data_IF_041681887047
#
_entry.id   IF_041681887047
#
_cell.length_a   1.000
_cell.length_b   1.000
_cell.length_c   1.000
_cell.angle_alpha   90.00
_cell.angle_beta   90.00
_cell.angle_gamma   90.00
#
_symmetry.space_group_name_H-M   'P 1'
#
loop_
_entity.id
_entity.type
_entity.pdbx_description
1 polymer ?
#
# COMPACT_ATOMS: atom_id res chain seq x y z
N UNK A 1 -6.81 17.64 -6.35
CA UNK A 1 -6.05 18.48 -6.94
C UNK A 1 -4.63 18.87 -7.35
N UNK A 2 -4.20 18.94 -8.09
CA UNK A 2 -3.08 19.28 -8.90
C UNK A 2 -2.13 20.01 -8.58
N UNK A 3 -1.22 20.16 -7.90
CA UNK A 3 -0.07 21.63 -7.88
C UNK A 3 1.05 21.11 -8.83
N UNK A 4 1.51 22.64 -8.61
CA UNK A 4 2.56 22.90 -9.41
C UNK A 4 4.01 22.00 -9.53
N UNK A 5 4.32 21.76 -11.60
CA UNK A 5 5.14 21.10 -11.96
C UNK A 5 5.30 19.61 -11.58
N UNK A 6 3.77 18.64 -11.48
CA UNK A 6 3.17 17.67 -11.43
C UNK A 6 3.16 17.09 -12.94
N UNK A 7 3.99 15.43 -13.32
CA UNK A 7 3.44 15.11 -14.69
C UNK A 7 3.16 13.95 -14.64
N UNK A 8 2.21 13.37 -15.90
CA UNK A 8 1.47 12.28 -15.75
C UNK A 8 1.77 12.03 -17.12
N UNK A 9 1.93 10.47 -17.48
CA UNK A 9 2.14 9.85 -18.75
C UNK A 9 1.07 9.24 -18.93
N UNK A 10 0.36 9.29 -20.43
CA UNK A 10 -0.80 8.05 -21.18
C UNK A 10 -0.30 6.96 -20.82
N UNK A 11 -1.37 6.12 -21.03
CA UNK A 11 -1.22 4.79 -21.27
C UNK A 11 -0.47 4.28 -22.52
N UNK A 12 -0.24 2.97 -22.48
CA UNK A 12 0.74 2.29 -23.84
C UNK A 12 0.09 0.98 -24.18
N UNK A 13 0.31 0.84 -25.64
CA UNK A 13 0.32 0.29 -26.37
C UNK A 13 0.04 -1.43 -25.57
N UNK A 14 0.87 -1.44 -24.74
CA UNK A 14 1.23 -2.59 -23.92
C UNK A 14 0.61 -2.55 -22.68
N UNK A 15 0.00 -1.41 -22.31
CA UNK A 15 -0.79 -1.66 -20.71
C UNK A 15 -1.81 -1.32 -20.63
N UNK A 16 -2.38 -1.61 -21.58
CA UNK A 16 -3.86 -1.21 -21.35
C UNK A 16 -4.51 -0.06 -22.12
N UNK A 17 -3.84 1.17 -22.28
CA UNK A 17 -3.56 2.59 -22.90
C UNK A 17 -4.30 3.39 -21.90
N UNK A 18 -4.52 3.17 -20.76
CA UNK A 18 -5.15 3.73 -19.61
C UNK A 18 -4.06 3.88 -18.36
N UNK A 19 -3.76 5.40 -18.09
CA UNK A 19 -3.67 6.22 -16.92
C UNK A 19 -4.76 6.68 -16.71
N UNK A 20 -5.13 5.83 -15.32
CA UNK A 20 -6.12 6.62 -14.46
C UNK A 20 -5.79 7.28 -12.87
N UNK A 21 -6.45 8.47 -12.56
CA UNK A 21 -7.01 8.80 -10.78
C UNK A 21 -8.31 9.13 -10.96
N UNK A 22 -8.68 8.84 -9.50
CA UNK A 22 -9.87 8.55 -9.15
C UNK A 22 -10.07 10.24 -8.65
N UNK A 23 -10.85 10.61 -8.17
CA UNK A 23 -11.93 11.44 -7.20
C UNK A 23 -11.15 12.40 -6.23
N UNK A 24 -10.92 13.13 -5.86
CA UNK A 24 -10.47 13.72 -4.13
C UNK A 24 -8.94 13.38 -3.75
N UNK A 25 -8.40 13.30 -4.93
CA UNK A 25 -6.72 13.32 -4.66
C UNK A 25 -6.34 14.67 -4.67
N UNK A 26 -4.83 14.33 -4.08
CA UNK A 26 -4.39 15.58 -3.74
C UNK A 26 -2.46 15.12 -4.14
N UNK A 27 -2.25 15.85 -5.60
CA UNK A 27 -0.88 15.65 -5.88
C UNK A 27 -0.05 16.39 -5.59
N UNK A 28 0.66 16.77 -4.70
CA UNK A 28 1.51 17.96 -4.66
C UNK A 28 2.83 17.53 -5.49
N UNK A 29 3.47 18.90 -5.28
CA UNK A 29 4.53 19.89 -6.10
C UNK A 29 5.56 18.56 -7.00
N UNK A 30 5.71 18.15 -7.83
CA UNK A 30 6.81 17.77 -8.53
C UNK A 30 6.43 16.50 -8.37
N UNK A 31 5.17 15.62 -7.95
CA UNK A 31 5.18 14.59 -8.29
C UNK A 31 4.76 13.65 -9.48
N UNK A 32 5.20 12.32 -9.96
CA UNK A 32 5.21 12.04 -11.09
C UNK A 32 4.45 11.14 -11.50
N UNK A 33 3.66 10.26 -11.96
CA UNK A 33 2.59 9.33 -12.34
C UNK A 33 2.81 9.07 -13.69
N UNK A 34 4.47 7.87 -13.86
CA UNK A 34 3.81 7.72 -15.37
C UNK A 34 2.85 6.58 -15.79
N UNK A 35 3.39 5.91 -16.88
CA UNK A 35 2.00 5.41 -17.95
C UNK A 35 2.08 4.05 -16.93
N UNK A 36 0.49 4.36 -17.47
CA UNK A 36 -0.44 2.94 -17.42
C UNK A 36 -1.05 2.55 -15.63
N UNK A 37 -0.42 3.70 -14.86
CA UNK A 37 -1.20 4.07 -12.91
C UNK A 37 -2.49 4.10 -12.86
N UNK A 38 -2.74 3.14 -12.13
CA UNK A 38 -4.11 3.46 -11.64
C UNK A 38 -4.46 3.68 -10.08
N UNK A 39 -4.60 4.88 -10.22
CA UNK A 39 -5.10 5.25 -8.82
C UNK A 39 -6.47 5.49 -8.55
N UNK A 40 -7.24 5.08 -7.35
CA UNK A 40 -8.18 5.20 -6.31
C UNK A 40 -8.56 6.59 -5.93
N UNK A 41 -9.79 6.68 -5.15
CA UNK A 41 -9.62 7.88 -4.64
C UNK A 41 -8.92 8.37 -3.44
N UNK A 42 -9.35 9.60 -2.96
CA UNK A 42 -8.76 10.54 -1.78
C UNK A 42 -7.50 9.93 -1.30
N UNK A 43 -6.60 9.85 -2.44
CA UNK A 43 -4.86 9.36 -2.63
C UNK A 43 -4.08 10.87 -2.37
N UNK A 44 -3.11 10.69 -1.13
CA UNK A 44 -2.61 11.83 -1.35
C UNK A 44 -0.75 11.29 -1.87
N UNK A 45 -0.34 11.83 -2.88
CA UNK A 45 1.18 11.67 -3.33
C UNK A 45 1.32 13.03 -2.99
N UNK A 46 2.66 13.02 -1.58
CA UNK A 46 3.07 14.41 -1.52
C UNK A 46 4.28 14.91 -2.09
N UNK A 47 4.77 15.91 -2.02
CA UNK A 47 6.05 16.47 -2.42
C UNK A 47 6.63 15.85 -3.35
N UNK A 48 7.26 15.43 -4.80
CA UNK A 48 7.98 14.66 -5.22
C UNK A 48 8.12 13.13 -5.61
N UNK A 49 7.26 12.93 -4.93
CA UNK A 49 6.53 11.43 -5.25
C UNK A 49 6.98 10.90 -6.41
N UNK A 50 7.20 9.86 -7.16
CA UNK A 50 7.71 9.73 -8.31
C UNK A 50 7.20 8.12 -8.72
N UNK A 51 5.74 7.68 -9.29
CA UNK A 51 5.59 5.98 -9.47
C UNK A 51 6.05 6.03 -10.52
N UNK A 52 6.17 4.66 -10.67
CA UNK A 52 7.02 4.14 -12.52
C UNK A 52 5.75 3.52 -13.25
N UNK A 53 5.80 2.93 -14.09
CA UNK A 53 4.73 2.55 -14.84
C UNK A 53 4.02 1.37 -14.20
N UNK A 54 2.39 1.35 -14.63
CA UNK A 54 1.78 0.09 -13.92
C UNK A 54 1.89 -0.22 -12.47
N UNK A 55 1.75 1.23 -11.44
CA UNK A 55 1.59 1.24 -10.22
C UNK A 55 0.19 0.94 -10.03
N UNK A 56 -0.48 0.61 -9.25
CA UNK A 56 -1.48 0.84 -9.04
C UNK A 56 -1.90 1.31 -7.54
N UNK A 57 -2.54 1.91 -7.23
CA UNK A 57 -2.62 2.50 -5.67
C UNK A 57 -4.51 2.84 -5.34
N UNK A 58 -4.78 1.89 -4.40
CA UNK A 58 -5.60 1.85 -3.85
C UNK A 58 -6.31 3.31 -3.04
N UNK A 59 -7.43 3.38 -2.78
CA UNK A 59 -8.27 4.38 -2.03
C UNK A 59 -7.82 4.71 -0.66
N UNK A 60 -7.70 6.07 -0.41
CA UNK A 60 -7.30 6.70 1.35
C UNK A 60 -5.35 6.10 1.19
N UNK A 61 -4.61 6.02 0.14
CA UNK A 61 -3.21 5.70 0.41
C UNK A 61 -2.38 7.05 0.64
N UNK A 62 -1.47 6.96 1.43
CA UNK A 62 -1.20 8.26 1.46
C UNK A 62 0.64 7.97 1.25
N UNK A 63 1.07 8.56 0.38
CA UNK A 63 2.65 8.13 -0.33
C UNK A 63 3.47 9.87 0.16
N UNK A 64 4.48 9.26 1.18
CA UNK A 64 4.86 10.49 2.12
C UNK A 64 6.22 10.97 0.95
N UNK A 65 6.76 12.37 1.21
CA UNK A 65 7.66 12.96 0.45
C UNK A 65 8.68 12.07 -0.38
N UNK A 66 9.34 12.44 -1.49
CA UNK A 66 10.34 11.78 -1.83
C UNK A 66 10.46 10.37 -2.05
N UNK A 67 9.54 9.45 -2.11
CA UNK A 67 9.44 8.20 -1.97
C UNK A 67 9.14 7.62 -3.66
N UNK A 68 9.69 6.63 -3.62
CA UNK A 68 9.95 6.07 -5.05
C UNK A 68 9.14 4.58 -4.84
N UNK A 69 8.21 4.77 -6.42
CA UNK A 69 7.62 3.29 -6.52
C UNK A 69 7.91 2.41 -7.51
N UNK A 70 8.35 1.41 -7.72
CA UNK A 70 8.93 0.38 -8.74
C UNK A 70 7.54 0.03 -9.34
N UNK A 71 7.98 0.00 -10.68
CA UNK A 71 7.02 -0.53 -11.84
C UNK A 71 6.14 -2.05 -11.41
N UNK A 72 5.17 -1.77 -11.63
CA UNK A 72 4.15 -3.07 -11.27
C UNK A 72 4.10 -2.67 -9.41
N UNK A 73 4.34 -2.31 -8.85
CA UNK A 73 3.76 -2.18 -7.36
C UNK A 73 2.77 -1.85 -6.67
N UNK A 74 1.98 -2.98 -6.28
CA UNK A 74 0.20 -2.44 -5.91
C UNK A 74 0.26 -1.81 -4.21
N UNK A 75 -0.69 -1.04 -4.18
CA UNK A 75 -0.69 0.18 -2.86
C UNK A 75 -1.50 0.11 -2.02
N UNK A 76 -2.17 -1.17 -1.57
CA UNK A 76 -3.45 -1.33 -1.14
C UNK A 76 -4.08 -0.52 0.21
N UNK A 77 -5.52 -0.40 -0.15
CA UNK A 77 -6.11 1.05 0.62
C UNK A 77 -5.71 1.62 2.34
N UNK A 78 -6.09 2.57 2.33
CA UNK A 78 -5.18 3.23 3.41
C UNK A 78 -3.73 3.21 3.96
N UNK A 79 -3.41 2.46 3.33
CA UNK A 79 -1.74 2.61 3.70
C UNK A 79 -0.60 3.93 3.42
N UNK A 80 0.37 3.65 4.12
CA UNK A 80 1.08 5.00 4.48
C UNK A 80 2.45 4.21 4.22
N UNK A 81 2.91 5.19 3.17
CA UNK A 81 4.34 5.02 2.98
C UNK A 81 5.00 6.52 3.04
N UNK A 82 5.97 5.86 4.25
CA UNK A 82 6.83 6.62 5.20
C UNK A 82 7.57 7.79 3.68
N UNK A 83 7.93 9.05 3.77
CA UNK A 83 9.07 9.99 2.80
C UNK A 83 10.22 9.08 3.10
N UNK A 84 11.00 9.66 1.74
CA UNK A 84 12.49 8.62 1.56
C UNK A 84 12.24 7.50 1.24
N UNK A 85 11.19 6.90 1.14
CA UNK A 85 11.04 5.55 1.29
C UNK A 85 11.22 5.20 -0.86
N UNK A 86 11.91 4.11 -0.69
CA UNK A 86 12.34 3.19 -1.82
C UNK A 86 11.12 1.74 -2.03
N UNK A 87 9.92 1.39 -2.80
CA UNK A 87 9.40 0.87 -2.63
C UNK A 87 9.26 -0.51 -3.81
N UNK A 88 9.92 -1.69 -3.77
CA UNK A 88 10.29 -2.72 -4.93
C UNK A 88 9.14 -4.21 -4.61
N UNK A 89 8.31 -3.84 -3.73
CA UNK A 89 7.30 -4.94 -3.13
C UNK A 89 6.24 -4.22 -2.48
N UNK A 90 4.75 -5.12 -2.84
CA UNK A 90 3.23 -4.42 -2.88
C UNK A 90 3.29 -4.08 -1.20
N UNK A 91 2.34 -3.38 -0.59
CA UNK A 91 1.81 -2.74 0.19
C UNK A 91 0.48 -3.40 0.49
N UNK A 92 0.31 -4.08 1.94
CA UNK A 92 -0.90 -4.76 2.08
C UNK A 92 -2.00 -3.60 2.39
N UNK A 93 -3.47 -3.28 2.31
CA UNK A 93 -4.27 -2.47 2.62
C UNK A 93 -3.99 -2.69 4.23
N UNK A 94 -3.94 -1.23 4.54
CA UNK A 94 -3.95 -0.80 6.28
C UNK A 94 -2.55 -0.39 6.28
N UNK A 95 -1.22 -0.93 5.61
CA UNK A 95 -0.03 -0.90 6.13
C UNK A 95 0.63 0.26 5.76
N UNK A 96 1.92 0.21 6.88
CA UNK A 96 2.51 0.99 7.12
C UNK A 96 4.10 0.59 6.74
N UNK A 97 4.88 1.43 5.32
CA UNK A 97 6.21 1.05 5.29
C UNK A 97 7.06 2.07 5.20
N UNK A 98 8.31 2.20 5.66
CA UNK A 98 9.37 2.73 5.80
C UNK A 98 10.81 2.09 5.23
N UNK A 99 11.30 3.12 4.68
CA UNK A 99 13.07 2.87 4.42
C UNK A 99 13.55 2.63 2.67
N UNK A 100 14.83 2.87 2.54
CA UNK A 100 15.55 3.28 1.10
C UNK A 100 15.29 1.73 0.58
N UNK A 101 15.08 0.61 1.47
CA UNK A 101 14.53 -0.59 0.90
C UNK A 101 13.21 -0.87 1.69
N UNK A 102 11.89 -0.61 1.30
CA UNK A 102 10.80 -0.46 2.27
C UNK A 102 10.64 -1.67 2.78
N UNK A 103 10.70 -1.76 3.73
CA UNK A 103 9.59 -2.98 4.68
C UNK A 103 8.59 -2.74 5.70
N UNK A 104 7.70 -3.24 6.15
CA UNK A 104 6.42 -3.30 6.68
C UNK A 104 6.68 -2.87 8.40
N UNK A 105 6.85 -2.10 8.46
CA UNK A 105 7.00 -1.25 9.81
C UNK A 105 5.47 -1.68 10.94
N UNK A 106 4.72 -1.88 10.46
CA UNK A 106 2.96 -1.88 11.04
C UNK A 106 1.70 -1.56 10.01
N UNK A 107 1.04 -1.51 10.71
CA UNK A 107 -0.11 -0.93 10.41
C UNK A 107 -0.63 0.73 10.45
N UNK A 108 -0.98 1.22 9.34
CA UNK A 108 -0.73 2.78 9.60
C UNK A 108 -2.09 3.48 10.80
N UNK A 109 -2.07 2.51 12.32
CA UNK A 109 -2.91 2.67 13.26
C UNK A 109 -3.56 4.45 13.52
N UNK A 110 -2.34 5.25 12.96
CA UNK A 110 -2.70 6.58 13.22
C UNK A 110 -3.63 7.60 11.87
N UNK A 111 -3.36 6.71 11.21
CA UNK A 111 -4.29 6.99 9.84
C UNK A 111 -5.95 6.48 10.23
N UNK A 112 -5.97 5.19 10.53
CA UNK A 112 -7.20 4.53 10.82
C UNK A 112 -7.93 5.00 11.78
N UNK A 113 -7.30 5.65 12.95
CA UNK A 113 -8.19 6.08 13.55
C UNK A 113 -8.51 7.72 13.31
N UNK A 114 -7.52 8.43 12.44
CA UNK A 114 -8.39 9.61 12.03
C UNK A 114 -9.19 9.33 11.31
N UNK A 115 -9.23 8.49 10.69
CA UNK A 115 -10.84 8.28 9.67
C UNK A 115 -11.46 8.00 10.45
N UNK A 116 -11.61 7.48 11.78
CA UNK A 116 -12.71 7.18 12.26
C UNK A 116 -12.93 5.31 12.80
N UNK A 117 -11.99 4.74 12.19
CA UNK A 117 -12.15 3.43 12.45
C UNK A 117 -12.31 3.11 14.14
N UNK A 118 -13.12 2.40 14.33
CA UNK A 118 -13.69 2.09 15.51
C UNK A 118 -12.48 0.45 16.19
N UNK A 119 -12.31 0.86 17.44
CA UNK A 119 -11.38 0.23 18.38
C UNK A 119 -10.89 -0.98 18.25
N UNK A 120 -12.43 -1.53 17.82
CA UNK A 120 -12.99 -2.99 17.39
C UNK A 120 -12.16 -3.71 16.46
N UNK A 121 -12.20 -2.95 14.96
CA UNK A 121 -11.48 -2.92 13.57
C UNK A 121 -10.15 -2.83 13.95
N UNK A 122 -9.71 -1.74 14.47
CA UNK A 122 -8.41 -1.95 15.13
C UNK A 122 -7.24 -2.94 15.36
N UNK A 123 -8.31 -3.39 16.46
CA UNK A 123 -7.83 -4.80 17.27
C UNK A 123 -7.78 -6.09 16.69
N UNK A 124 -8.78 -5.97 15.77
CA UNK A 124 -8.95 -6.91 14.67
C UNK A 124 -7.62 -7.11 13.62
N UNK A 125 -7.52 -5.76 12.75
CA UNK A 125 -6.44 -6.23 11.81
C UNK A 125 -4.97 -6.30 12.80
N UNK A 126 -4.85 -5.76 13.97
CA UNK A 126 -3.79 -6.28 14.58
C UNK A 126 -3.37 -7.54 15.08
N UNK A 127 -4.75 -8.32 15.11
CA UNK A 127 -4.97 -10.16 15.65
C UNK A 127 -4.38 -10.23 14.02
N UNK A 128 -4.94 -10.20 13.01
CA UNK A 128 -4.97 -10.42 11.98
C UNK A 128 -3.68 -10.47 10.87
N UNK A 129 -2.62 -8.83 11.29
CA UNK A 129 -1.22 -8.93 11.27
C UNK A 129 -0.26 -9.67 11.77
N UNK A 130 -0.27 -10.09 12.99
CA UNK A 130 0.71 -10.63 13.96
C UNK A 130 0.35 -12.31 13.49
N UNK A 131 -0.69 -12.55 13.03
CA UNK A 131 -1.33 -14.04 12.61
C UNK A 131 -0.37 -14.11 11.43
N UNK A 132 -0.47 -13.28 10.78
CA UNK A 132 -0.17 -13.09 9.09
C UNK A 132 1.65 -13.08 8.90
N UNK A 133 2.44 -12.19 10.06
CA UNK A 133 3.51 -12.01 9.65
C UNK A 133 4.33 -13.22 11.22
N UNK A 134 3.70 -13.93 11.24
CA UNK A 134 3.86 -14.96 12.70
C UNK A 134 5.35 -15.54 11.87
N UNK A 135 6.50 -16.01 12.47
CA UNK A 135 7.19 -16.81 12.57
C UNK A 135 7.34 -18.25 11.84
N UNK A 136 6.07 -19.00 12.21
CA UNK A 136 5.81 -20.21 11.64
C UNK A 136 4.51 -20.34 10.68
N UNK A 137 5.11 -21.55 10.02
CA UNK A 137 4.48 -21.94 8.80
C UNK A 137 5.09 -20.96 7.58
N UNK A 138 3.94 -21.62 6.38
CA UNK A 138 4.15 -20.43 5.54
C UNK A 138 2.75 -19.16 5.22
N UNK A 139 3.41 -18.28 4.47
CA UNK A 139 2.05 -17.27 4.08
C UNK A 139 1.20 -17.73 3.83
N UNK A 140 0.71 -18.84 3.02
CA UNK A 140 -0.39 -19.55 2.58
C UNK A 140 -1.38 -20.00 3.77
N UNK A 141 -0.59 -20.76 4.28
CA UNK A 141 -0.87 -21.14 5.64
C UNK A 141 -1.68 -19.98 6.41
N UNK A 142 -0.79 -19.22 7.06
CA UNK A 142 -1.26 -18.62 7.92
C UNK A 142 -2.03 -17.30 7.07
N UNK A 143 -1.86 -17.26 5.53
CA UNK A 143 -3.91 -16.73 4.91
C UNK A 143 -4.51 -17.49 5.15
N UNK A 144 -4.46 -18.84 5.25
CA UNK A 144 -5.88 -19.23 5.34
C UNK A 144 -6.59 -19.27 6.77
N UNK A 145 -5.63 -19.53 7.57
CA UNK A 145 -6.13 -19.16 9.50
C UNK A 145 -6.41 -17.33 9.44
N UNK A 146 -6.12 -16.72 8.82
CA UNK A 146 -6.33 -15.08 8.79
C UNK A 146 -7.71 -15.31 8.13
N UNK A 147 -7.54 -16.15 6.79
CA UNK A 147 -9.30 -15.93 6.44
C UNK A 147 -10.57 -16.60 7.09
N UNK A 148 -10.25 -17.53 7.55
CA UNK A 148 -10.66 -18.17 8.69
C UNK A 148 -11.41 -17.96 9.84
N UNK A 149 -10.19 -17.14 10.43
CA UNK A 149 -10.87 -16.64 11.79
C UNK A 149 -11.47 -15.68 11.74
N UNK A 150 -11.27 -14.48 10.45
CA UNK A 150 -11.87 -12.97 10.56
C UNK A 150 -13.05 -13.06 9.27
N UNK A 151 -13.45 -14.08 8.72
CA UNK A 151 -14.26 -14.54 7.56
C UNK A 151 -15.17 -12.91 7.54
N UNK A 152 -15.69 -12.37 8.51
CA UNK A 152 -16.95 -11.21 8.56
C UNK A 152 -16.18 -10.61 8.94
N UNK A 153 -14.91 -10.03 8.83
CA UNK A 153 -14.14 -8.49 8.97
C UNK A 153 -14.07 -8.23 8.00
N UNK A 154 -14.33 -7.53 7.16
CA UNK A 154 -14.32 -7.03 6.15
C UNK A 154 -12.97 -6.02 5.64
N UNK A 155 -12.43 -5.44 6.71
CA UNK A 155 -10.95 -5.10 6.42
C UNK A 155 -9.84 -6.13 6.72
N UNK A 156 -9.68 -6.96 7.47
CA UNK A 156 -9.11 -8.05 7.13
C UNK A 156 -9.43 -8.56 5.91
N UNK A 157 -10.47 -9.07 5.06
CA UNK A 157 -10.61 -9.77 4.60
C UNK A 157 -10.33 -8.85 3.00
N UNK A 158 -10.06 -7.47 3.06
CA UNK A 158 -9.31 -6.94 1.97
C UNK A 158 -7.61 -7.23 2.12
N UNK A 159 -7.73 -7.34 3.19
CA UNK A 159 -6.10 -7.87 2.94
C UNK A 159 -5.81 -9.18 2.62
N UNK A 160 -6.53 -10.26 3.08
CA UNK A 160 -6.94 -11.35 2.40
C UNK A 160 -6.71 -11.61 1.15
N UNK A 161 -7.76 -10.87 0.26
CA UNK A 161 -7.69 -10.37 -1.13
C UNK A 161 -7.32 -10.15 -1.88
N UNK A 162 -5.96 -8.97 -1.26
CA UNK A 162 -5.20 -8.30 -1.84
C UNK A 162 -3.96 -8.77 -2.34
N UNK A 163 -3.66 -9.71 -0.95
CA UNK A 163 -2.63 -10.89 -1.21
C UNK A 163 -2.69 -11.89 -2.46
N UNK A 164 -4.13 -12.74 -2.29
CA UNK A 164 -4.76 -13.75 -3.11
C UNK A 164 -4.99 -13.16 -4.53
N UNK A 165 -4.74 -11.95 -4.89
CA UNK A 165 -5.44 -11.09 -5.91
C UNK A 165 -3.91 -11.21 -7.08
N UNK A 166 -4.25 -11.32 -8.01
CA UNK A 166 -2.97 -11.28 -9.36
C UNK A 166 -1.51 -10.03 -9.20
N UNK A 167 -0.81 -10.57 -8.49
CA UNK A 167 0.67 -9.61 -7.85
C UNK A 167 2.09 -10.02 -8.84
N UNK A 168 2.03 -9.08 -9.35
CA UNK A 168 3.29 -9.03 -10.20
C UNK A 168 4.89 -8.75 -9.24
N UNK A 169 4.51 -8.30 -8.34
CA UNK A 169 5.41 -8.12 -6.81
C UNK A 169 4.81 -9.37 -5.64
N UNK A 170 6.21 -9.61 -4.74
CA UNK A 170 5.95 -9.80 -3.18
C UNK A 170 5.28 -8.56 -2.70
N UNK A 171 4.92 -9.01 -1.60
CA UNK A 171 4.75 -8.06 -0.44
C UNK A 171 5.50 -7.63 0.52
N UNK A 172 5.32 -6.66 0.63
CA UNK A 172 6.33 -6.53 2.36
C UNK A 172 6.25 -6.75 3.04
N UNK A 173 7.67 -7.23 3.69
CA UNK A 173 7.88 -8.07 4.97
C UNK A 173 7.98 -7.17 6.05
N UNK A 174 7.68 -7.70 7.52
CA UNK A 174 8.28 -6.93 8.24
C UNK A 174 10.03 -6.85 8.19
N UNK A 175 10.41 -6.15 9.00
CA UNK A 175 11.95 -6.14 9.13
C UNK A 175 12.11 -7.38 9.84
N UNK A 176 13.23 -7.89 9.77
CA UNK A 176 13.21 -9.90 10.57
C UNK A 176 14.17 -8.72 11.84
N UNK A 177 13.14 -9.06 12.82
CA UNK A 177 13.82 -8.55 14.05
C UNK A 177 15.54 -9.22 14.38
N UNK A 178 16.37 -8.46 14.30
CA UNK A 178 17.89 -8.68 14.73
C UNK A 178 17.32 -9.32 16.67
N UNK A 179 17.56 -11.16 16.61
CA UNK A 179 17.73 -11.23 17.65
C UNK A 179 18.95 -11.21 18.09
N UNK A 180 19.68 -10.36 17.97
CA UNK A 180 20.56 -9.68 18.98
C UNK A 180 20.39 -8.31 19.90
N UNK A 181 20.12 -8.41 20.49
CA UNK A 181 20.53 -7.51 22.05
C UNK A 181 19.35 -8.18 22.87
#
# INVERSE_FOLDING_TARGET
>A
IIREHVTMNPGTDGGGLLTKIGDNCLIMIGAHIAHDCILGNNIILANNVALAGHVVVDDFAILGGLSGVHQFVRIGCHAMVGGLSALESDVIPYGSVIGNRAYLSGLNIIGLKRRGFSREVIHNLRKAYRLLFAPEGTIQERLKDVSDEFRENEPVMDIVKFIEGNASRAICQPKNGNKNT
#
